data_IF_770915441023
#
_entry.id   IF_770915441023
#
_cell.length_a   1.000
_cell.length_b   1.000
_cell.length_c   1.000
_cell.angle_alpha   90.00
_cell.angle_beta   90.00
_cell.angle_gamma   90.00
#
_symmetry.space_group_name_H-M   'P 1'
#
loop_
_entity.id
_entity.type
_entity.pdbx_description
1 polymer ?
#
# COMPACT_ATOMS: atom_id res chain seq x y z
N UNK A 1 -11.50 -33.60 -11.79
CA UNK A 1 -11.04 -32.67 -11.18
C UNK A 1 -11.99 -31.82 -10.38
N UNK A 2 -11.78 -31.27 -9.19
CA UNK A 2 -12.32 -30.45 -8.82
C UNK A 2 -12.71 -29.26 -9.57
N UNK A 3 -13.69 -28.41 -9.46
CA UNK A 3 -13.77 -27.09 -10.14
C UNK A 3 -13.84 -25.60 -8.86
N UNK A 4 -13.59 -24.91 -9.38
CA UNK A 4 -13.52 -23.61 -8.33
C UNK A 4 -14.40 -22.36 -8.89
N UNK A 5 -15.39 -21.68 -8.43
CA UNK A 5 -15.68 -20.67 -9.08
C UNK A 5 -14.79 -19.42 -8.03
N UNK A 6 -14.82 -18.35 -8.72
CA UNK A 6 -14.04 -17.13 -7.98
C UNK A 6 -14.93 -15.79 -8.48
N UNK A 7 -15.57 -15.18 -7.99
CA UNK A 7 -16.28 -13.95 -7.62
C UNK A 7 -15.18 -12.90 -7.79
N UNK A 8 -15.17 -12.11 -8.80
CA UNK A 8 -14.36 -10.95 -8.70
C UNK A 8 -12.69 -10.97 -9.56
N UNK A 9 -11.99 -10.37 -10.24
CA UNK A 9 -11.00 -10.66 -11.24
C UNK A 9 -9.90 -9.43 -10.83
N UNK A 10 -10.08 -9.03 -9.32
CA UNK A 10 -8.97 -8.10 -8.81
C UNK A 10 -7.84 -9.04 -8.22
N UNK A 11 -7.08 -8.42 -7.61
CA UNK A 11 -5.72 -8.91 -7.19
C UNK A 11 -5.87 -10.36 -5.96
N UNK A 12 -6.83 -9.99 -5.28
CA UNK A 12 -6.92 -11.31 -4.49
C UNK A 12 -7.82 -12.84 -5.11
N UNK A 13 -8.72 -12.26 -6.19
CA UNK A 13 -9.71 -13.25 -7.05
C UNK A 13 -8.32 -14.04 -7.75
N UNK A 14 -7.70 -13.29 -8.40
CA UNK A 14 -6.68 -13.73 -9.64
C UNK A 14 -5.49 -14.49 -8.14
N UNK A 15 -4.77 -13.92 -7.45
CA UNK A 15 -4.08 -14.89 -7.12
C UNK A 15 -4.63 -15.77 -6.34
N UNK A 16 -5.99 -15.92 -5.59
CA UNK A 16 -6.46 -17.25 -5.29
C UNK A 16 -6.22 -18.18 -6.50
N UNK A 17 -6.84 -17.86 -7.97
CA UNK A 17 -6.81 -18.36 -9.08
C UNK A 17 -5.78 -19.29 -9.80
N UNK A 18 -4.80 -18.53 -8.84
CA UNK A 18 -3.25 -18.62 -9.55
C UNK A 18 -2.86 -19.88 -8.30
N UNK A 19 -3.11 -19.41 -7.35
CA UNK A 19 -2.88 -20.85 -6.51
C UNK A 19 -3.90 -21.99 -6.12
N UNK A 20 -5.00 -21.95 -6.60
CA UNK A 20 -5.49 -23.28 -6.77
C UNK A 20 -5.42 -23.72 -8.26
N UNK A 21 -5.28 -23.45 -9.30
CA UNK A 21 -4.69 -23.45 -10.71
C UNK A 21 -3.43 -24.77 -10.29
N UNK A 22 -2.33 -24.73 -9.90
CA UNK A 22 -1.35 -24.42 -9.25
C UNK A 22 -1.53 -26.14 -8.36
N UNK A 23 -2.77 -25.92 -7.46
CA UNK A 23 -2.91 -27.66 -6.82
C UNK A 23 -4.43 -28.19 -7.73
N UNK A 24 -4.26 -28.17 -9.01
CA UNK A 24 -4.99 -28.91 -10.14
C UNK A 24 -6.33 -28.73 -10.04
N UNK A 25 -6.92 -27.48 -9.37
CA UNK A 25 -8.33 -27.76 -9.83
C UNK A 25 -8.58 -26.55 -10.81
N UNK A 26 -9.67 -26.71 -11.76
CA UNK A 26 -10.33 -26.38 -12.75
C UNK A 26 -10.50 -24.83 -12.11
N UNK A 27 -10.09 -24.01 -12.20
CA UNK A 27 -10.33 -22.74 -11.77
C UNK A 27 -11.21 -21.72 -12.87
N UNK A 28 -12.55 -21.30 -12.72
CA UNK A 28 -13.25 -20.36 -13.47
C UNK A 28 -13.46 -18.57 -12.54
N UNK A 29 -13.00 -17.82 -13.30
CA UNK A 29 -13.28 -16.65 -12.54
C UNK A 29 -14.14 -15.50 -13.27
N UNK A 30 -15.17 -14.85 -12.55
CA UNK A 30 -16.62 -14.48 -12.85
C UNK A 30 -16.27 -12.74 -12.60
N UNK A 31 -15.86 -11.96 -13.26
CA UNK A 31 -15.85 -10.50 -13.65
C UNK A 31 -16.67 -9.61 -14.23
N UNK A 32 -17.37 -8.96 -13.52
CA UNK A 32 -18.18 -8.45 -13.90
C UNK A 32 -17.45 -6.83 -14.68
N UNK A 33 -16.56 -6.22 -14.34
CA UNK A 33 -15.92 -5.43 -15.64
C UNK A 33 -15.47 -6.12 -16.62
N UNK A 34 -14.81 -5.36 -17.65
CA UNK A 34 -14.82 -5.87 -19.20
C UNK A 34 -13.01 -6.30 -18.82
N UNK A 35 -12.11 -5.83 -17.60
CA UNK A 35 -11.26 -6.40 -17.65
C UNK A 35 -10.86 -6.73 -16.29
N UNK A 36 -9.92 -7.43 -16.02
CA UNK A 36 -9.64 -8.10 -14.51
C UNK A 36 -8.27 -7.12 -14.07
N UNK A 37 -8.32 -7.39 -12.52
CA UNK A 37 -7.36 -6.49 -11.90
C UNK A 37 -8.12 -5.75 -10.78
N UNK A 38 -9.13 -5.28 -11.25
CA UNK A 38 -9.96 -4.68 -10.37
C UNK A 38 -9.36 -2.86 -9.98
N UNK A 39 -8.93 -2.39 -8.76
CA UNK A 39 -8.54 -1.27 -8.59
C UNK A 39 -7.23 -1.26 -8.84
N UNK A 40 -6.08 -2.57 -8.98
CA UNK A 40 -4.67 -2.73 -9.45
C UNK A 40 -5.25 -2.57 -10.73
N UNK A 41 -6.36 -2.35 -11.38
CA UNK A 41 -5.78 -1.97 -13.08
C UNK A 41 -5.80 -0.51 -13.60
N UNK A 42 -5.25 -0.06 -14.86
CA UNK A 42 -5.70 1.11 -15.35
C UNK A 42 -6.32 1.34 -15.92
N UNK A 43 -5.92 2.78 -16.62
CA UNK A 43 -7.24 3.28 -17.46
C UNK A 43 -5.72 4.00 -18.85
N UNK A 44 -6.27 4.22 -19.81
CA UNK A 44 -4.83 5.22 -20.86
C UNK A 44 -5.12 6.31 -21.08
N UNK A 45 -4.37 7.26 -20.65
CA UNK A 45 -4.37 8.69 -21.12
C UNK A 45 -3.65 9.19 -21.85
N UNK A 46 -3.66 9.55 -22.79
CA UNK A 46 -2.17 10.23 -23.81
C UNK A 46 -0.84 9.35 -23.77
N UNK A 47 -1.38 8.26 -24.39
CA UNK A 47 -0.98 7.02 -24.31
C UNK A 47 0.07 6.83 -23.02
N UNK A 48 -0.12 7.61 -21.86
CA UNK A 48 0.23 6.32 -20.67
C UNK A 48 -1.08 5.72 -19.78
N UNK A 49 -0.26 5.31 -19.10
CA UNK A 49 -1.23 4.02 -18.16
C UNK A 49 -1.16 4.72 -16.69
N UNK A 50 -2.39 4.97 -16.05
CA UNK A 50 -2.61 5.83 -14.89
C UNK A 50 -3.53 4.22 -14.64
N UNK A 51 -2.74 4.47 -12.70
CA UNK A 51 -3.90 3.52 -12.35
C UNK A 51 -5.26 4.11 -11.34
N UNK A 52 -5.97 3.22 -11.66
CA UNK A 52 -7.18 3.65 -10.93
C UNK A 52 -7.27 3.90 -9.72
N UNK A 53 -6.55 3.34 -9.30
CA UNK A 53 -6.46 3.78 -7.51
C UNK A 53 -4.84 4.14 -7.10
N UNK A 54 -4.50 4.90 -5.94
CA UNK A 54 -3.56 4.98 -5.55
C UNK A 54 -2.64 3.46 -5.08
N UNK A 55 -1.84 2.95 -5.26
CA UNK A 55 -0.91 1.91 -5.15
C UNK A 55 0.60 1.59 -4.56
N UNK A 56 1.20 1.24 -3.63
CA UNK A 56 2.05 1.52 -2.85
C UNK A 56 2.94 -0.14 -3.08
N UNK A 57 3.85 -0.30 -2.80
CA UNK A 57 4.52 -1.41 -2.77
C UNK A 57 5.32 -0.96 -1.68
N UNK A 58 5.65 -1.44 -0.21
CA UNK A 58 7.16 -1.00 0.39
C UNK A 58 7.98 -2.38 -0.06
N UNK A 59 9.00 -1.88 0.48
CA UNK A 59 10.53 -3.21 0.42
C UNK A 59 9.99 -3.90 1.60
N UNK A 60 8.99 -3.87 2.63
CA UNK A 60 8.67 -4.89 3.53
C UNK A 60 7.32 -5.60 3.56
N UNK A 61 7.10 -5.69 1.77
CA UNK A 61 5.40 -6.24 1.39
C UNK A 61 5.85 -7.65 1.15
N UNK A 62 6.64 -8.01 1.79
CA UNK A 62 7.31 -9.77 1.67
C UNK A 62 6.50 -10.62 0.12
N UNK A 63 5.23 -10.69 0.33
CA UNK A 63 4.30 -11.32 -0.11
C UNK A 63 4.60 -11.23 -1.37
N UNK A 64 4.15 -9.92 -2.16
CA UNK A 64 3.97 -8.93 -3.88
C UNK A 64 5.19 -9.65 -4.25
N UNK A 65 6.42 -8.98 -3.13
CA UNK A 65 7.88 -9.53 -3.81
C UNK A 65 7.89 -11.20 -4.17
N UNK A 66 7.70 -11.66 -3.25
CA UNK A 66 7.55 -13.30 -3.51
C UNK A 66 6.58 -13.26 -4.81
N UNK A 67 5.90 -12.90 -4.98
CA UNK A 67 4.67 -13.30 -6.15
C UNK A 67 5.07 -12.80 -7.35
N UNK A 68 6.25 -11.51 -7.65
CA UNK A 68 6.58 -11.39 -8.47
C UNK A 68 8.00 -11.94 -9.04
N UNK A 69 8.42 -12.33 -7.90
CA UNK A 69 9.53 -13.15 -8.57
C UNK A 69 8.99 -14.73 -8.88
N UNK A 70 7.91 -15.38 -7.97
CA UNK A 70 7.67 -16.41 -8.83
C UNK A 70 6.66 -16.46 -10.35
N UNK A 71 6.25 -15.65 -10.73
CA UNK A 71 5.79 -15.15 -11.57
C UNK A 71 6.65 -15.03 -12.51
N UNK A 72 8.29 -14.52 -12.40
CA UNK A 72 8.96 -14.30 -12.97
C UNK A 72 9.36 -12.57 -13.35
N UNK A 73 8.50 -11.98 -12.88
CA UNK A 73 8.77 -10.66 -13.47
C UNK A 73 9.18 -9.45 -12.33
N UNK A 74 10.17 -9.86 -11.39
CA UNK A 74 10.71 -9.18 -10.62
C UNK A 74 11.28 -8.02 -10.93
N UNK A 75 12.24 -8.17 -12.36
CA UNK A 75 13.01 -7.52 -13.13
C UNK A 75 12.20 -6.33 -13.77
N UNK A 76 10.32 -6.13 -13.48
CA UNK A 76 9.70 -4.92 -13.55
C UNK A 76 9.27 -4.80 -12.73
N UNK A 77 9.96 -4.83 -11.20
CA UNK A 77 9.57 -3.92 -9.91
C UNK A 77 10.31 -3.31 -9.90
N UNK A 78 9.97 -1.89 -9.74
CA UNK A 78 11.39 -0.94 -9.81
C UNK A 78 11.04 0.11 -8.34
N UNK A 79 12.50 0.92 -7.62
CA UNK A 79 12.07 1.28 -6.35
C UNK A 79 12.24 2.59 -6.60
N UNK A 80 11.37 3.21 -6.53
CA UNK A 80 11.82 4.48 -6.55
C UNK A 80 11.47 5.73 -5.18
N UNK A 81 12.47 6.42 -4.91
CA UNK A 81 12.34 7.15 -3.69
C UNK A 81 11.48 8.16 -3.73
N UNK A 82 10.64 8.47 -2.58
CA UNK A 82 9.10 9.34 -2.60
C UNK A 82 9.81 10.38 -1.71
N UNK A 83 8.97 11.34 -2.13
CA UNK A 83 9.01 12.29 -1.23
C UNK A 83 7.61 12.58 -0.47
N UNK A 84 7.38 12.71 0.67
CA UNK A 84 6.21 13.44 1.38
C UNK A 84 6.67 14.95 1.60
N UNK A 85 5.69 15.40 1.43
CA UNK A 85 5.57 16.99 1.85
C UNK A 85 3.97 17.61 2.91
N UNK A 86 3.89 18.01 3.47
CA UNK A 86 2.76 18.77 4.46
C UNK A 86 2.85 20.03 3.53
N UNK A 87 1.42 20.68 2.90
CA UNK A 87 1.24 21.86 2.42
C UNK A 87 0.55 22.94 3.79
N UNK A 88 1.18 23.50 3.75
CA UNK A 88 0.52 24.89 4.78
C UNK A 88 0.97 25.95 4.48
N UNK A 89 -0.09 27.05 4.56
CA UNK A 89 -0.37 28.40 3.84
C UNK A 89 0.95 28.68 3.28
N UNK A 90 0.41 28.25 1.78
CA UNK A 90 1.13 28.36 0.97
C UNK A 90 2.57 27.90 0.71
N UNK A 91 3.26 27.46 1.88
CA UNK A 91 4.63 26.63 1.89
C UNK A 91 4.52 25.12 2.26
N UNK A 92 5.68 24.25 1.43
CA UNK A 92 5.63 22.34 1.27
C UNK A 92 6.74 22.52 2.50
N UNK A 93 6.28 21.70 3.01
CA UNK A 93 7.31 21.61 3.63
C UNK A 93 7.73 19.82 4.04
N UNK A 94 9.05 19.56 4.14
CA UNK A 94 9.15 17.87 3.94
C UNK A 94 8.72 17.48 4.88
N UNK A 95 8.34 15.90 4.89
CA UNK A 95 8.28 15.28 6.07
C UNK A 95 8.06 13.68 5.92
N UNK A 96 9.83 13.24 5.58
CA UNK A 96 9.57 11.93 5.35
C UNK A 96 10.90 11.59 6.67
N UNK A 97 12.06 12.72 6.99
CA UNK A 97 12.79 12.21 8.21
C UNK A 97 12.42 13.03 9.31
N UNK A 98 13.45 12.01 10.50
CA UNK A 98 12.99 13.28 11.62
C UNK A 98 13.85 14.57 12.00
N UNK A 99 14.85 14.75 11.26
CA UNK A 99 15.26 16.45 11.07
C UNK A 99 14.06 16.86 9.88
N UNK A 100 13.35 16.43 9.28
CA UNK A 100 12.13 17.08 8.85
C UNK A 100 11.06 17.41 9.61
N UNK A 101 10.63 16.40 11.36
CA UNK A 101 10.40 17.25 12.15
C UNK A 101 10.28 18.13 12.75
N UNK A 102 11.83 18.37 13.06
CA UNK A 102 12.63 19.06 14.16
C UNK A 102 12.61 19.99 13.36
N UNK A 103 12.62 20.16 12.08
CA UNK A 103 12.67 21.75 11.35
C UNK A 103 10.99 21.97 11.14
N UNK A 104 9.98 21.20 11.04
CA UNK A 104 8.58 21.74 11.12
C UNK A 104 8.29 22.93 11.34
N UNK A 105 8.65 24.15 11.04
CA UNK A 105 7.93 25.41 11.90
C UNK A 105 6.70 25.62 12.10
N UNK A 106 6.03 25.02 11.56
CA UNK A 106 3.89 24.78 11.68
C UNK A 106 3.78 24.29 13.24
N UNK A 107 4.84 23.87 13.78
CA UNK A 107 4.72 23.23 15.23
C UNK A 107 5.61 23.77 15.98
N UNK A 108 5.09 23.73 17.22
CA UNK A 108 5.79 24.51 18.44
C UNK A 108 6.94 23.55 18.44
N UNK A 109 8.46 23.69 19.22
CA UNK A 109 9.76 23.11 19.16
C UNK A 109 8.71 21.85 20.66
N UNK A 110 7.91 22.24 21.37
CA UNK A 110 7.22 21.36 22.53
C UNK A 110 6.66 20.52 21.69
N UNK A 111 5.79 20.39 20.91
CA UNK A 111 4.95 19.58 19.87
C UNK A 111 5.89 18.70 18.86
N UNK A 112 6.91 19.67 17.78
CA UNK A 112 8.24 18.56 17.65
C UNK A 112 8.59 17.70 18.44
N UNK A 113 9.20 17.60 19.78
CA UNK A 113 9.15 16.89 20.58
C UNK A 113 8.35 15.86 20.97
N UNK A 114 7.39 16.15 21.34
CA UNK A 114 6.10 15.30 21.64
C UNK A 114 5.66 14.29 20.52
N UNK A 115 5.88 14.92 19.41
CA UNK A 115 5.50 13.84 18.33
C UNK A 115 6.41 12.65 17.69
N UNK A 116 7.88 13.22 18.31
CA UNK A 116 9.00 12.58 18.03
C UNK A 116 8.41 11.40 19.13
N UNK A 117 8.39 11.64 20.39
CA UNK A 117 8.41 10.72 21.88
C UNK A 117 6.93 9.84 21.04
N UNK A 118 5.74 10.43 20.29
CA UNK A 118 4.37 9.36 20.19
C UNK A 118 5.81 8.20 18.89
N UNK A 119 6.16 8.84 18.23
CA UNK A 119 6.54 8.16 16.99
C UNK A 119 7.38 6.89 17.45
N UNK A 120 8.08 7.45 18.24
CA UNK A 120 8.99 6.16 18.73
C UNK A 120 8.64 5.45 19.65
N UNK A 121 7.88 5.74 20.62
CA UNK A 121 6.62 4.75 21.21
C UNK A 121 5.85 3.60 20.33
N UNK A 122 5.14 4.28 19.13
CA UNK A 122 4.52 3.60 18.54
C UNK A 122 5.18 2.45 17.91
N UNK A 123 6.59 3.29 17.35
CA UNK A 123 7.71 1.84 16.46
C UNK A 123 7.96 1.27 17.03
N UNK A 124 7.72 1.09 18.79
CA UNK A 124 8.09 -0.18 20.22
C UNK A 124 6.89 -0.63 19.96
N UNK A 125 5.48 -0.29 19.63
CA UNK A 125 4.44 -1.10 20.08
C UNK A 125 3.87 -2.13 19.20
N UNK A 126 3.88 -3.17 20.54
CA UNK A 126 3.36 -4.59 19.54
C UNK A 126 2.09 -4.81 20.18
N UNK A 127 1.15 -4.07 20.95
CA UNK A 127 0.32 -4.29 21.53
C UNK A 127 -1.17 -3.56 20.62
N UNK A 128 -1.46 -3.33 19.96
CA UNK A 128 -2.45 -2.70 19.11
C UNK A 128 -4.29 -2.68 19.87
N UNK A 129 -3.90 -3.42 20.29
CA UNK A 129 -5.68 -3.79 20.87
C UNK A 129 -6.22 -2.84 21.82
N UNK A 130 -5.26 -1.58 22.49
CA UNK A 130 -6.05 -0.37 23.32
C UNK A 130 -6.35 0.69 22.42
N UNK A 131 -5.71 0.47 21.15
CA UNK A 131 -5.99 1.63 19.72
C UNK A 131 -7.12 1.43 18.99
N UNK A 132 -8.11 0.19 19.06
CA UNK A 132 -9.15 0.10 18.62
C UNK A 132 -10.21 0.93 18.52
N UNK A 133 -10.28 1.04 19.73
CA UNK A 133 -11.67 1.65 20.03
C UNK A 133 -11.45 3.41 19.84
N UNK A 134 -10.09 3.97 19.77
CA UNK A 134 -9.54 5.43 20.19
C UNK A 134 -9.56 5.77 18.82
N UNK A 135 -10.25 7.02 18.32
CA UNK A 135 -10.04 7.84 17.05
C UNK A 135 -8.39 8.58 17.44
N UNK A 136 -7.99 8.81 16.27
CA UNK A 136 -6.65 9.81 16.21
C UNK A 136 -7.08 11.29 16.59
N UNK A 137 -7.85 11.79 16.51
CA UNK A 137 -8.19 12.63 17.11
C UNK A 137 -8.46 12.89 18.50
N UNK A 138 -8.74 11.34 19.57
CA UNK A 138 -9.03 11.14 20.55
C UNK A 138 -7.69 10.67 21.81
N UNK A 139 -6.70 10.25 20.41
CA UNK A 139 -5.64 10.43 21.42
C UNK A 139 -4.49 11.39 21.12
#
# INVERSE_FOLDING_TARGET
>A
MKSVAILGGGFTGLTAAYRLAQKGYKVTIFEKADSVGGLASGFEISGNNLEKAYHHIFKTDTDIISLTKELGIENKLEWHDSSVSIYRKGKLYPFVTPLDLIKFSPLSLFNRLRAGLVVLFLQKTTNWKPFRTVTAAQW
#
